data_IF_437919751958
#
_entry.id   IF_437919751958
#
_cell.length_a   1.000
_cell.length_b   1.000
_cell.length_c   1.000
_cell.angle_alpha   90.00
_cell.angle_beta   90.00
_cell.angle_gamma   90.00
#
_symmetry.space_group_name_H-M   'P 1'
#
loop_
_entity.id
_entity.type
_entity.pdbx_description
1 polymer ?
#
# COMPACT_ATOMS: atom_id res chain seq x y z
N UNK A 1 -15.12 11.50 15.36
CA UNK A 1 -14.19 11.95 14.08
C UNK A 1 -14.21 10.32 13.29
N UNK A 2 -15.20 10.77 12.03
CA UNK A 2 -15.90 9.42 11.26
C UNK A 2 -14.20 9.92 10.35
N UNK A 3 -13.48 9.13 10.34
CA UNK A 3 -12.30 8.85 9.17
C UNK A 3 -12.91 8.30 8.28
N UNK A 4 -13.46 8.84 7.00
CA UNK A 4 -13.95 8.36 6.03
C UNK A 4 -12.43 7.93 4.90
N UNK A 5 -12.83 6.52 5.38
CA UNK A 5 -11.78 5.87 4.58
C UNK A 5 -12.04 5.38 3.16
N UNK A 6 -11.29 6.72 2.16
CA UNK A 6 -11.64 6.70 0.63
C UNK A 6 -10.96 5.25 0.18
N UNK A 7 -12.26 4.49 -0.27
CA UNK A 7 -12.06 3.41 -0.93
C UNK A 7 -12.38 3.49 -2.71
N UNK A 8 -11.23 3.96 -3.36
CA UNK A 8 -10.98 4.31 -4.46
C UNK A 8 -10.48 3.22 -5.40
N UNK A 9 -9.75 2.60 -5.15
CA UNK A 9 -9.20 1.22 -5.96
C UNK A 9 -10.20 0.13 -6.07
N UNK A 10 -10.43 -0.40 -7.09
CA UNK A 10 -10.98 -1.49 -7.12
C UNK A 10 -10.14 -2.83 -6.20
N UNK A 11 -10.97 -3.44 -5.94
CA UNK A 11 -10.67 -5.17 -5.35
C UNK A 11 -9.12 -5.34 -6.10
N UNK A 12 -9.06 -5.55 -6.82
CA UNK A 12 -8.10 -6.19 -8.03
C UNK A 12 -6.91 -5.12 -8.00
N UNK A 13 -7.04 -3.59 -8.08
CA UNK A 13 -6.14 -2.72 -8.11
C UNK A 13 -5.46 -2.70 -6.49
N UNK A 14 -6.28 -2.61 -5.58
CA UNK A 14 -6.12 -2.51 -4.18
C UNK A 14 -5.41 -3.87 -3.81
N UNK A 15 -5.30 -5.14 -3.92
CA UNK A 15 -4.89 -6.66 -3.72
C UNK A 15 -3.40 -6.58 -4.71
N UNK A 16 -3.25 -5.65 -5.84
CA UNK A 16 -1.77 -5.70 -6.38
C UNK A 16 -1.01 -4.95 -6.01
N UNK A 17 -1.61 -3.35 -5.28
CA UNK A 17 -0.68 -2.81 -4.21
C UNK A 17 -0.09 -3.42 -3.17
N UNK A 18 -1.29 -3.73 -2.33
CA UNK A 18 -0.76 -4.33 -0.86
C UNK A 18 0.44 -5.69 -1.44
N UNK A 19 0.42 -6.28 -1.95
CA UNK A 19 1.23 -7.55 -2.89
C UNK A 19 2.53 -6.62 -3.24
N UNK A 20 2.51 -5.58 -3.77
CA UNK A 20 4.06 -4.82 -3.67
C UNK A 20 4.65 -4.45 -2.71
N UNK A 21 3.85 -3.82 -1.62
CA UNK A 21 3.77 -3.43 -0.71
C UNK A 21 4.83 -4.32 0.21
N UNK A 22 4.08 -5.32 0.86
CA UNK A 22 4.38 -6.56 1.24
C UNK A 22 5.99 -7.07 0.63
N UNK A 23 5.87 -7.48 -0.47
CA UNK A 23 6.90 -7.79 -1.29
C UNK A 23 8.50 -6.56 -0.93
N UNK A 24 8.04 -5.85 -1.05
CA UNK A 24 8.88 -4.42 -0.45
C UNK A 24 9.17 -4.22 0.75
N UNK A 25 8.71 -3.63 1.57
CA UNK A 25 8.55 -3.22 3.02
C UNK A 25 8.26 -4.65 3.95
N UNK A 26 10.12 -5.52 4.25
CA UNK A 26 9.85 -6.44 4.98
C UNK A 26 9.32 -5.97 6.37
N UNK A 27 9.36 -4.66 6.63
CA UNK A 27 8.68 -4.16 8.16
C UNK A 27 7.57 -4.12 8.06
N UNK A 28 6.38 -4.41 7.20
CA UNK A 28 5.21 -4.38 7.45
C UNK A 28 4.31 -5.54 7.44
N UNK A 29 3.46 -5.65 8.15
CA UNK A 29 2.91 -7.32 8.01
C UNK A 29 1.23 -7.27 7.37
N UNK A 30 1.12 -8.39 6.58
CA UNK A 30 -0.21 -8.26 6.06
C UNK A 30 -1.32 -7.99 6.64
N UNK A 31 -1.61 -7.85 7.74
CA UNK A 31 -2.54 -7.45 8.72
C UNK A 31 -2.84 -5.93 9.00
N UNK A 32 -1.17 -5.15 8.91
CA UNK A 32 -0.86 -3.93 9.40
C UNK A 32 -1.56 -3.05 7.28
N UNK A 33 -0.82 -3.88 6.32
CA UNK A 33 -1.34 -3.37 5.05
C UNK A 33 -2.88 -3.08 4.69
N UNK A 34 -3.36 -4.89 5.13
CA UNK A 34 -5.01 -4.62 4.99
C UNK A 34 -5.73 -3.77 5.50
N UNK A 35 -5.13 -3.22 6.77
CA UNK A 35 -5.83 -2.30 8.08
C UNK A 35 -5.76 -0.67 7.38
N UNK A 36 -4.90 -0.52 6.11
CA UNK A 36 -4.91 0.73 5.87
C UNK A 36 -6.39 0.82 4.87
N UNK A 37 -5.96 2.12 4.67
CA UNK A 37 -7.19 3.17 3.35
C UNK A 37 -6.58 2.63 2.88
N UNK A 38 -7.43 2.97 1.26
CA UNK A 38 -6.53 3.27 0.00
C UNK A 38 -5.61 4.30 -0.38
N UNK A 39 -5.95 5.63 0.34
CA UNK A 39 -4.50 6.57 0.07
C UNK A 39 -3.34 5.94 1.27
N UNK A 40 -3.43 5.70 1.89
CA UNK A 40 -2.34 5.10 2.82
C UNK A 40 -1.69 3.47 2.46
N UNK A 41 -2.40 3.03 1.81
CA UNK A 41 -1.54 2.38 0.84
C UNK A 41 -1.19 2.80 -0.58
N UNK A 42 -1.74 3.74 -0.87
CA UNK A 42 -0.70 4.39 -2.03
C UNK A 42 0.18 4.73 -2.08
N UNK A 43 0.34 5.81 -0.51
CA UNK A 43 1.58 6.77 -0.26
C UNK A 43 2.65 5.42 -0.26
N UNK A 44 2.32 4.63 0.53
CA UNK A 44 3.70 3.66 0.85
C UNK A 44 3.70 2.46 -0.39
N UNK A 45 3.01 2.50 -1.63
CA UNK A 45 2.98 2.39 -2.68
C UNK A 45 3.84 3.10 -3.70
N UNK A 46 3.35 3.74 -3.84
CA UNK A 46 4.51 4.98 -4.34
C UNK A 46 6.10 4.99 -3.64
N UNK A 47 6.44 5.00 -2.47
CA UNK A 47 7.23 5.09 -1.72
C UNK A 47 8.18 3.53 -2.20
N UNK A 48 7.70 2.95 -2.23
CA UNK A 48 7.93 1.36 -2.57
C UNK A 48 8.61 1.79 -3.90
N UNK A 49 7.45 2.00 -4.90
CA UNK A 49 8.45 2.06 -6.28
C UNK A 49 9.50 3.31 -6.51
N UNK A 50 9.41 4.30 -5.52
CA UNK A 50 10.92 4.98 -5.63
C UNK A 50 12.07 4.72 -5.65
N UNK A 51 11.80 3.66 -3.97
CA UNK A 51 12.95 2.71 -3.80
C UNK A 51 13.67 1.89 -4.49
N UNK A 52 12.41 1.49 -5.57
CA UNK A 52 12.97 0.24 -6.84
C UNK A 52 13.34 1.02 -7.52
N UNK A 53 13.22 2.02 -7.92
CA UNK A 53 13.90 3.71 -9.35
C UNK A 53 14.89 3.69 -8.43
N UNK A 54 16.02 4.05 -7.23
CA UNK A 54 16.77 4.51 -6.90
C UNK A 54 18.08 2.76 -7.09
N UNK A 55 17.37 2.26 -6.63
CA UNK A 55 18.36 0.79 -6.26
C UNK A 55 18.53 0.55 -7.59
N UNK A 56 17.84 0.60 -8.54
CA UNK A 56 17.99 -0.18 -10.15
C UNK A 56 18.75 0.63 -10.94
#
# INVERSE_FOLDING_TARGET
>A
MLVLKHYFLSEIERFQKERTVLSVMNDLTEEQVLAMDDRELLEIYNECIKEKLITG
#
